data_IF_732117816373
#
_entry.id   IF_732117816373
#
_cell.length_a   1.000
_cell.length_b   1.000
_cell.length_c   1.000
_cell.angle_alpha   90.00
_cell.angle_beta   90.00
_cell.angle_gamma   90.00
#
_symmetry.space_group_name_H-M   'P 1'
#
loop_
_entity.id
_entity.type
_entity.pdbx_description
1 polymer ?
#
# COMPACT_ATOMS: atom_id res chain seq x y z
N UNK A 1 29.83 -14.97 7.31
CA UNK A 1 28.77 -16.00 7.56
C UNK A 1 27.32 -15.02 7.76
N UNK A 2 27.04 -14.99 6.81
CA UNK A 2 25.90 -13.93 6.78
C UNK A 2 24.53 -14.86 7.63
N UNK A 3 23.87 -14.71 8.31
CA UNK A 3 22.87 -15.53 8.92
C UNK A 3 21.61 -14.61 7.83
N UNK A 4 21.02 -15.99 7.11
CA UNK A 4 19.87 -15.69 6.80
C UNK A 4 18.87 -15.36 7.58
N UNK A 5 18.45 -14.12 7.96
CA UNK A 5 17.50 -14.15 9.12
C UNK A 5 16.46 -14.51 8.21
N UNK A 6 15.44 -15.38 8.49
CA UNK A 6 14.34 -15.73 7.62
C UNK A 6 13.25 -14.47 7.99
N UNK A 7 12.74 -13.87 6.68
CA UNK A 7 11.64 -12.68 7.36
C UNK A 7 11.11 -13.34 7.74
N UNK A 8 9.81 -12.37 8.65
CA UNK A 8 8.90 -12.10 9.62
C UNK A 8 7.59 -12.83 8.76
N UNK A 9 6.79 -13.63 9.37
CA UNK A 9 5.88 -14.46 9.22
C UNK A 9 4.42 -13.36 9.43
N UNK A 10 3.51 -13.58 8.87
CA UNK A 10 2.06 -13.01 8.83
C UNK A 10 1.61 -12.64 9.99
N UNK A 11 1.54 -13.17 10.96
CA UNK A 11 1.43 -13.52 12.41
C UNK A 11 2.16 -12.65 13.11
N UNK A 12 3.94 -12.73 12.95
CA UNK A 12 4.66 -11.72 13.76
C UNK A 12 4.16 -10.63 13.00
N UNK A 13 4.41 -9.84 11.42
CA UNK A 13 3.73 -8.80 11.39
C UNK A 13 2.38 -8.16 11.78
N UNK A 14 1.56 -8.96 11.79
CA UNK A 14 0.49 -8.83 12.68
C UNK A 14 0.49 -8.05 13.74
N UNK A 15 1.05 -8.93 15.15
CA UNK A 15 1.25 -8.86 15.97
C UNK A 15 2.55 -7.17 16.04
N UNK A 16 3.09 -7.49 15.56
CA UNK A 16 3.95 -5.76 15.26
C UNK A 16 3.42 -4.80 15.25
N UNK A 17 2.62 -4.89 14.19
CA UNK A 17 1.21 -3.62 13.82
C UNK A 17 0.14 -3.32 15.11
N UNK A 18 -0.54 -4.33 15.72
CA UNK A 18 -0.87 -4.40 16.54
C UNK A 18 -0.55 -3.31 17.55
N UNK A 19 1.19 -4.30 18.02
CA UNK A 19 1.96 -3.33 19.37
C UNK A 19 1.84 -2.04 19.07
N UNK A 20 2.42 -1.51 17.45
CA UNK A 20 2.35 -0.32 17.06
C UNK A 20 0.96 0.54 17.33
N UNK A 21 -0.36 -0.04 17.16
CA UNK A 21 -1.46 0.46 17.41
C UNK A 21 -1.65 1.33 16.20
N UNK A 22 -0.75 0.46 15.24
CA UNK A 22 -1.23 0.83 13.63
C UNK A 22 -2.24 0.26 13.40
N UNK A 23 -2.81 -1.33 13.30
CA UNK A 23 -3.75 -1.68 13.37
C UNK A 23 -4.90 -1.56 14.37
N UNK A 24 -5.76 -1.20 14.14
CA UNK A 24 -7.13 -0.89 15.26
C UNK A 24 -8.29 -1.70 14.32
N UNK A 25 -9.03 -2.19 15.26
CA UNK A 25 -10.71 -2.78 15.06
C UNK A 25 -11.42 -2.67 16.64
N UNK A 26 -12.82 -2.16 15.85
CA UNK A 26 -13.74 -2.10 16.92
C UNK A 26 -14.19 -2.85 17.82
N UNK A 27 -14.47 -3.13 19.01
CA UNK A 27 -14.78 -4.02 19.83
C UNK A 27 -16.50 -3.91 20.28
N UNK A 28 -16.70 -3.72 19.07
CA UNK A 28 -18.35 -3.73 19.43
C UNK A 28 -19.16 -2.46 20.57
N UNK A 29 -18.45 -1.75 21.20
CA UNK A 29 -18.55 -1.06 22.27
C UNK A 29 -19.53 0.48 21.24
N UNK A 30 -20.90 0.43 21.53
CA UNK A 30 -21.64 1.73 20.79
C UNK A 30 -21.35 2.84 21.11
N UNK A 31 -20.24 3.08 22.45
CA UNK A 31 -19.82 4.59 22.81
C UNK A 31 -18.60 4.61 22.52
N UNK A 32 -18.12 4.15 21.68
CA UNK A 32 -16.66 4.03 20.78
C UNK A 32 -16.79 4.57 19.26
N UNK A 33 -16.38 5.39 18.82
CA UNK A 33 -16.13 5.90 17.57
C UNK A 33 -15.96 4.78 16.99
N UNK A 34 -16.39 4.64 15.25
CA UNK A 34 -15.39 3.53 14.28
C UNK A 34 -15.52 4.62 13.61
N UNK A 35 -14.60 3.98 12.13
CA UNK A 35 -13.78 4.76 11.13
C UNK A 35 -14.85 5.21 9.94
N UNK A 36 -15.15 6.50 9.30
CA UNK A 36 -15.64 7.25 8.17
C UNK A 36 -14.33 6.84 7.11
N UNK A 37 -14.37 6.29 6.65
CA UNK A 37 -13.55 6.02 5.00
C UNK A 37 -13.66 6.92 3.92
N UNK A 38 -12.39 7.01 3.55
CA UNK A 38 -12.70 8.01 2.48
C UNK A 38 -13.63 7.85 1.01
N UNK A 39 -14.22 8.70 0.46
CA UNK A 39 -15.26 8.32 -0.04
C UNK A 39 -17.25 7.33 1.20
N UNK A 40 -17.21 8.11 2.29
CA UNK A 40 -18.40 8.13 3.07
C UNK A 40 -18.38 6.64 3.34
N UNK A 41 -17.80 5.82 3.04
CA UNK A 41 -17.96 4.68 3.64
C UNK A 41 -17.28 4.47 5.07
N UNK A 42 -18.19 3.16 5.77
CA UNK A 42 -18.10 3.05 7.45
C UNK A 42 -16.85 1.72 7.35
N UNK A 43 -16.23 1.71 8.02
CA UNK A 43 -15.63 0.79 9.09
C UNK A 43 -15.51 0.12 10.22
N UNK A 44 -15.38 -0.69 10.68
CA UNK A 44 -15.21 -1.67 12.26
C UNK A 44 -13.29 -1.92 11.72
N UNK A 45 -13.00 -1.58 11.19
CA UNK A 45 -11.26 -1.80 11.31
C UNK A 45 -10.33 -0.71 10.27
N UNK A 46 -9.73 -0.29 10.78
CA UNK A 46 -8.49 0.66 10.26
C UNK A 46 -6.74 0.49 10.18
N UNK A 47 -5.91 -0.02 9.53
CA UNK A 47 -4.84 0.18 9.62
C UNK A 47 -3.92 1.43 9.21
N UNK A 48 -3.17 2.29 10.27
CA UNK A 48 -2.72 3.47 9.68
C UNK A 48 -1.00 3.29 9.24
N UNK A 49 -1.08 3.05 8.05
CA UNK A 49 0.16 2.78 7.57
C UNK A 49 1.13 3.72 7.64
N UNK A 50 0.90 4.94 8.11
CA UNK A 50 1.67 6.00 8.47
C UNK A 50 2.63 6.12 9.85
N UNK A 51 2.12 5.18 10.70
CA UNK A 51 2.57 4.45 11.70
C UNK A 51 3.85 3.61 11.71
N UNK A 52 3.74 3.05 10.54
CA UNK A 52 5.11 2.09 10.14
C UNK A 52 6.16 3.02 9.37
N UNK A 53 5.69 3.30 8.31
CA UNK A 53 6.48 4.90 7.69
C UNK A 53 7.36 5.42 8.27
N UNK A 54 6.52 6.20 9.50
CA UNK A 54 7.68 6.98 10.15
C UNK A 54 8.78 6.52 10.74
N UNK A 55 8.49 4.89 10.75
CA UNK A 55 10.27 4.05 11.38
C UNK A 55 11.00 3.54 10.11
N UNK A 56 11.57 4.41 9.54
CA UNK A 56 12.22 3.98 8.36
C UNK A 56 13.19 2.71 8.57
N UNK A 57 13.88 2.13 9.86
CA UNK A 57 13.95 0.66 9.87
C UNK A 57 12.99 -0.04 9.69
N UNK A 58 12.11 -0.15 10.48
CA UNK A 58 10.65 -1.13 10.03
C UNK A 58 10.18 -0.80 8.95
N UNK A 59 9.97 -0.07 8.19
CA UNK A 59 9.53 -0.29 7.02
C UNK A 59 10.98 -0.38 6.26
N UNK A 60 11.98 -0.47 6.29
CA UNK A 60 12.80 -1.07 5.20
C UNK A 60 13.01 -2.74 5.80
N UNK A 61 12.82 -2.77 6.60
CA UNK A 61 12.55 -4.49 7.12
C UNK A 61 11.36 -5.03 6.83
N UNK A 62 10.62 -4.29 6.60
CA UNK A 62 9.00 -4.63 5.96
C UNK A 62 9.24 -4.75 4.75
N UNK A 63 9.79 -3.79 3.70
CA UNK A 63 9.80 -3.97 2.28
C UNK A 63 10.66 -5.23 1.68
N UNK A 64 11.62 -5.67 2.87
CA UNK A 64 12.60 -6.47 2.62
C UNK A 64 11.77 -8.07 2.86
N UNK A 65 11.18 -8.20 3.46
CA UNK A 65 10.31 -9.62 3.95
C UNK A 65 9.32 -9.12 2.45
N UNK A 66 8.29 -8.29 2.25
CA UNK A 66 7.80 -8.30 1.06
C UNK A 66 8.36 -8.98 0.26
N UNK A 67 9.60 -8.56 -0.73
CA UNK A 67 10.48 -8.96 -1.49
C UNK A 67 10.86 -10.63 -1.47
N UNK A 68 11.12 -11.00 -0.26
CA UNK A 68 11.22 -12.25 0.05
C UNK A 68 10.27 -13.22 -0.62
N UNK A 69 8.85 -12.88 -0.40
CA UNK A 69 7.48 -13.60 -1.21
C UNK A 69 8.03 -13.48 -2.55
N UNK A 70 8.70 -12.62 -3.45
CA UNK A 70 8.21 -12.55 -5.10
C UNK A 70 9.83 -12.88 -5.17
N UNK A 71 8.83 -13.47 -6.43
CA UNK A 71 10.27 -13.62 -7.76
C UNK A 71 10.90 -12.19 -8.17
N UNK A 72 10.46 -10.91 -7.77
CA UNK A 72 11.23 -9.35 -8.58
C UNK A 72 12.60 -9.90 -8.03
N UNK A 73 13.14 -9.88 -6.42
CA UNK A 73 13.92 -9.85 -5.96
C UNK A 73 15.11 -10.40 -6.63
N UNK A 74 15.04 -11.10 -7.36
CA UNK A 74 16.24 -12.16 -9.01
C UNK A 74 16.20 -10.60 -9.99
N UNK A 75 15.36 -10.17 -10.23
CA UNK A 75 15.59 -9.09 -11.10
C UNK A 75 16.59 -7.71 -10.72
N UNK A 76 16.33 -7.27 -9.90
CA UNK A 76 17.05 -6.12 -9.25
C UNK A 76 18.89 -6.36 -8.99
N UNK A 77 19.37 -7.85 -9.20
CA UNK A 77 20.72 -7.90 -8.18
C UNK A 77 21.63 -8.03 -9.76
N UNK A 78 22.09 -6.68 -9.45
CA UNK A 78 23.34 -6.74 -11.17
C UNK A 78 24.36 -6.68 -9.80
N UNK A 79 25.54 -7.09 -11.03
CA UNK A 79 26.60 -7.40 -10.33
C UNK A 79 27.36 -5.76 -10.25
N UNK A 80 27.96 -4.68 -9.12
CA UNK A 80 28.22 -3.57 -8.60
C UNK A 80 29.83 -3.37 -9.99
N UNK A 81 28.81 -2.22 -10.70
CA UNK A 81 29.88 -1.47 -12.33
C UNK A 81 29.15 -2.00 -13.12
N UNK A 82 28.42 -3.30 -13.50
CA UNK A 82 27.68 -3.34 -14.73
C UNK A 82 27.05 -2.35 -15.21
N UNK A 83 27.27 -1.86 -16.44
CA UNK A 83 26.01 -1.00 -17.60
C UNK A 83 24.75 -1.32 -17.31
N UNK A 84 23.68 -0.25 -16.78
CA UNK A 84 22.33 -0.24 -16.63
C UNK A 84 22.04 -0.57 -18.73
N UNK A 85 21.44 -1.86 -18.85
CA UNK A 85 20.77 -2.65 -19.68
C UNK A 85 19.45 -2.96 -19.63
N UNK A 86 18.50 -2.72 -20.81
CA UNK A 86 16.92 -2.73 -20.46
C UNK A 86 17.19 -4.60 -20.49
N UNK A 87 16.08 -4.89 -20.03
CA UNK A 87 14.89 -4.02 -19.14
C UNK A 87 15.33 -3.28 -17.85
N UNK A 88 14.47 -2.49 -17.62
CA UNK A 88 15.05 -1.64 -16.30
C UNK A 88 13.80 -1.84 -15.54
N UNK A 89 14.24 -2.03 -14.10
CA UNK A 89 13.37 -2.17 -13.01
C UNK A 89 12.54 -0.85 -12.80
N UNK A 90 11.77 -0.36 -12.54
CA UNK A 90 11.18 0.71 -11.87
C UNK A 90 9.94 0.71 -10.53
N UNK A 91 10.23 1.33 -9.69
CA UNK A 91 9.41 0.88 -8.68
C UNK A 91 7.94 1.99 -8.53
N UNK A 92 6.62 1.85 -8.74
CA UNK A 92 5.47 2.94 -8.07
C UNK A 92 4.85 2.92 -7.15
N UNK A 93 5.11 3.74 -6.51
CA UNK A 93 4.14 3.76 -5.57
C UNK A 93 2.87 4.90 -5.43
N UNK A 94 2.07 4.75 -4.91
CA UNK A 94 0.73 5.99 -5.09
C UNK A 94 1.01 7.28 -4.04
N UNK A 95 0.81 8.36 -3.65
CA UNK A 95 1.28 9.30 -2.79
C UNK A 95 -0.24 9.18 -2.43
N UNK A 96 -0.16 10.29 -0.99
CA UNK A 96 1.34 9.79 -0.19
C UNK A 96 1.98 8.44 0.29
N UNK A 97 0.78 7.65 0.54
CA UNK A 97 0.96 6.26 1.50
C UNK A 97 2.56 5.55 1.09
N UNK A 98 2.45 5.35 -0.57
CA UNK A 98 3.55 4.41 -0.71
C UNK A 98 4.55 5.08 -1.33
N UNK A 99 4.82 6.36 -1.30
CA UNK A 99 6.56 7.11 -1.90
C UNK A 99 7.35 7.03 -0.93
N UNK A 100 7.36 6.38 0.38
CA UNK A 100 8.28 5.75 1.33
C UNK A 100 8.86 4.47 0.74
N UNK A 101 7.81 3.76 -0.01
CA UNK A 101 7.30 2.15 0.43
C UNK A 101 8.20 2.20 -1.03
N UNK A 102 7.92 3.10 -1.91
CA UNK A 102 8.60 2.84 -3.25
C UNK A 102 10.03 3.40 -2.98
N UNK A 103 10.71 4.21 -2.21
CA UNK A 103 11.96 4.28 -1.78
C UNK A 103 12.58 3.85 -1.65
N UNK A 104 12.32 2.45 -0.48
CA UNK A 104 12.56 1.49 0.34
C UNK A 104 12.85 0.33 -1.22
N UNK A 105 11.81 0.28 -1.89
CA UNK A 105 12.11 -0.54 -2.69
C UNK A 105 13.09 -1.06 -3.92
N UNK A 106 13.15 0.52 -3.76
CA UNK A 106 14.08 1.08 -5.15
C UNK A 106 15.32 0.71 -4.78
N UNK A 107 15.76 1.36 -3.45
CA UNK A 107 17.05 1.02 -2.51
C UNK A 107 17.35 -0.26 -2.50
N UNK A 108 16.61 -1.30 -2.14
CA UNK A 108 16.25 -3.11 -1.96
C UNK A 108 16.75 -3.36 -3.05
N UNK A 109 16.20 -2.84 -3.86
CA UNK A 109 16.85 -3.81 -5.65
C UNK A 109 16.93 -2.99 -6.24
N UNK A 110 18.02 -2.04 -5.79
CA UNK A 110 18.95 -0.93 -6.72
C UNK A 110 18.86 -0.71 -7.95
N UNK A 111 17.40 -0.37 -7.51
CA UNK A 111 16.83 0.43 -9.49
C UNK A 111 15.65 2.30 -8.76
N UNK A 112 15.12 2.46 -10.18
CA UNK A 112 14.83 3.60 -9.95
C UNK A 112 13.09 3.56 -9.56
N UNK A 113 13.00 4.56 -8.92
CA UNK A 113 11.79 5.00 -8.17
C UNK A 113 11.07 5.76 -8.63
N UNK A 114 9.76 5.55 -8.77
CA UNK A 114 8.33 6.84 -8.54
C UNK A 114 7.65 6.44 -8.00
N UNK A 115 6.63 7.91 -7.84
CA UNK A 115 5.17 7.79 -7.70
C UNK A 115 4.31 8.79 -8.80
N UNK A 116 2.66 8.06 -8.28
CA UNK A 116 1.89 8.53 -9.01
C UNK A 116 1.16 9.45 -7.97
N UNK A 117 0.58 11.20 -8.15
CA UNK A 117 -0.02 11.97 -7.25
C UNK A 117 -0.99 12.31 -7.78
N UNK A 118 -1.77 12.70 -6.68
CA UNK A 118 -2.97 13.10 -7.24
C UNK A 118 -3.75 14.24 -8.02
N UNK A 119 -4.36 14.34 -8.32
CA UNK A 119 -4.56 15.51 -9.59
C UNK A 119 -5.94 15.71 -9.35
N UNK A 120 -6.63 17.38 -10.15
CA UNK A 120 -7.70 17.19 -10.31
C UNK A 120 -7.65 17.92 -11.45
N UNK A 121 -9.16 17.03 -12.24
CA UNK A 121 -9.51 17.70 -13.85
C UNK A 121 -10.03 19.00 -13.44
N UNK A 122 -10.20 19.97 -14.94
CA UNK A 122 -10.87 20.84 -14.55
C UNK A 122 -12.47 20.63 -14.74
N UNK A 123 -12.66 19.76 -14.28
CA UNK A 123 -14.25 19.41 -13.78
C UNK A 123 -14.15 18.90 -12.17
N UNK A 124 -13.37 19.00 -11.97
CA UNK A 124 -13.43 18.76 -10.25
C UNK A 124 -12.83 17.43 -9.69
N UNK A 125 -12.47 16.41 -11.10
CA UNK A 125 -12.73 15.08 -10.80
C UNK A 125 -11.11 14.56 -10.39
N UNK A 126 -11.21 14.11 -9.25
CA UNK A 126 -9.61 13.36 -8.44
C UNK A 126 -9.23 12.13 -9.58
N UNK A 127 -8.15 12.45 -10.27
CA UNK A 127 -7.12 11.03 -10.69
C UNK A 127 -5.65 11.25 -10.75
N UNK A 128 -5.33 10.36 -10.48
CA UNK A 128 -4.15 10.17 -10.23
C UNK A 128 -2.90 10.17 -11.82
N UNK A 129 -1.22 10.84 -11.38
CA UNK A 129 -0.37 11.76 -12.62
C UNK A 129 0.87 11.33 -12.15
N UNK A 130 1.37 11.05 -13.50
CA UNK A 130 3.02 10.68 -13.11
C UNK A 130 3.56 12.05 -13.90
N UNK A 131 4.01 12.81 -12.56
CA UNK A 131 4.52 14.23 -13.09
C UNK A 131 6.12 14.33 -13.28
N UNK A 132 6.87 13.76 -12.35
CA UNK A 132 8.39 14.09 -11.80
C UNK A 132 8.70 12.66 -11.96
N UNK A 133 8.50 12.36 -12.65
CA UNK A 133 9.24 10.44 -12.89
C UNK A 133 9.04 10.04 -15.07
N UNK A 134 9.56 10.49 -15.58
CA UNK A 134 9.85 9.66 -16.65
C UNK A 134 9.66 7.91 -16.47
N UNK A 135 9.04 8.01 -17.25
CA UNK A 135 8.54 6.33 -17.60
C UNK A 135 9.20 5.83 -19.29
N UNK A 136 9.95 4.56 -19.17
CA UNK A 136 10.81 4.52 -20.54
C UNK A 136 10.28 3.59 -21.05
N UNK A 137 9.84 3.29 -22.39
CA UNK A 137 9.68 2.04 -23.18
C UNK A 137 10.54 0.81 -22.36
N UNK A 138 11.33 0.43 -21.98
CA UNK A 138 12.13 -0.62 -21.50
C UNK A 138 12.38 -0.39 -20.09
N UNK A 139 11.22 0.03 -19.22
CA UNK A 139 10.56 -0.11 -17.58
C UNK A 139 9.95 -1.09 -17.84
N UNK A 140 10.25 -2.20 -16.73
CA UNK A 140 9.37 -2.89 -15.64
C UNK A 140 8.87 -2.21 -14.47
N UNK A 141 7.56 -2.12 -14.89
CA UNK A 141 6.74 -1.53 -13.52
C UNK A 141 6.40 -2.26 -12.41
N UNK A 142 7.27 -2.32 -11.05
CA UNK A 142 6.76 -3.12 -10.20
C UNK A 142 5.84 -1.54 -8.98
N UNK A 143 4.93 -2.21 -8.96
CA UNK A 143 3.40 -1.26 -8.15
C UNK A 143 3.72 -1.25 -6.52
N UNK A 144 3.70 -0.59 -5.90
CA UNK A 144 3.95 -0.68 -4.28
C UNK A 144 2.66 0.07 -4.01
N UNK A 145 1.86 -0.63 -2.73
CA UNK A 145 0.91 0.64 -1.62
C UNK A 145 1.45 0.10 -0.33
N UNK A 146 0.66 1.23 0.18
CA UNK A 146 0.56 0.96 2.07
C UNK A 146 -0.73 0.33 2.54
N UNK A 147 -1.86 0.11 1.46
CA UNK A 147 -3.16 -0.55 2.29
C UNK A 147 -3.97 -0.22 0.81
N UNK A 148 -3.52 -2.04 0.68
CA UNK A 148 -5.11 -2.24 -0.97
C UNK A 148 -6.52 -2.28 0.07
N UNK A 149 -7.62 -2.01 -0.09
CA UNK A 149 -9.04 -1.79 -0.07
C UNK A 149 -9.75 -2.29 -1.11
N UNK A 150 -10.32 -1.52 -1.98
CA UNK A 150 -10.74 -1.68 -3.31
C UNK A 150 -10.23 -1.88 -4.19
N UNK A 151 -8.65 -1.38 -4.09
CA UNK A 151 -7.68 -1.53 -5.42
C UNK A 151 -7.62 -0.26 -6.48
N UNK A 152 -8.46 0.54 -5.93
CA UNK A 152 -8.89 1.67 -7.09
C UNK A 152 -7.96 2.71 -7.02
N UNK A 153 -7.21 3.13 -6.26
CA UNK A 153 -5.84 3.80 -6.30
C UNK A 153 -4.90 3.26 -7.10
N UNK A 154 -4.59 1.77 -6.71
CA UNK A 154 -3.79 1.15 -7.96
C UNK A 154 -4.30 0.85 -9.08
N UNK A 155 -5.37 1.04 -9.70
CA UNK A 155 -6.05 1.20 -10.75
C UNK A 155 -5.70 2.35 -11.77
N UNK A 156 -5.68 3.56 -10.76
CA UNK A 156 -5.81 4.71 -11.41
C UNK A 156 -3.68 4.95 -11.49
N UNK A 157 -3.52 4.43 -10.85
CA UNK A 157 -1.61 4.64 -10.65
C UNK A 157 -1.35 4.15 -12.54
N UNK A 158 -2.43 2.73 -12.31
CA UNK A 158 -1.77 2.20 -13.69
C UNK A 158 -2.06 3.09 -14.65
N UNK A 159 -3.61 3.80 -15.09
CA UNK A 159 -4.41 4.43 -16.05
C UNK A 159 -3.21 5.80 -15.97
N UNK A 160 -2.70 5.83 -15.31
CA UNK A 160 -1.97 7.61 -14.69
C UNK A 160 -0.39 6.47 -15.83
N UNK A 161 0.30 5.81 -15.44
CA UNK A 161 1.25 5.17 -15.73
C UNK A 161 1.09 5.00 -17.31
N UNK A 162 0.18 4.37 -17.80
CA UNK A 162 -0.04 4.06 -19.48
C UNK A 162 -0.27 5.27 -19.98
N UNK A 163 -1.01 6.34 -19.19
CA UNK A 163 -1.34 8.05 -19.95
C UNK A 163 0.16 8.38 -20.20
N UNK A 164 1.23 8.14 -19.77
CA UNK A 164 2.65 8.52 -20.28
C UNK A 164 2.87 8.02 -22.11
N UNK A 165 1.74 7.18 -22.76
CA UNK A 165 1.58 7.10 -24.08
C UNK A 165 3.54 6.01 -24.51
N UNK A 166 3.55 5.07 -23.55
CA UNK A 166 5.14 4.26 -23.63
C UNK A 166 4.71 3.62 -24.50
N UNK A 167 4.80 3.21 -25.41
CA UNK A 167 4.78 1.96 -26.30
C UNK A 167 5.35 0.60 -25.51
N UNK A 168 4.69 -0.05 -25.08
CA UNK A 168 4.98 -1.88 -24.81
C UNK A 168 5.38 -1.80 -23.20
N UNK A 169 5.09 -1.15 -22.52
CA UNK A 169 5.36 -0.84 -21.47
C UNK A 169 4.71 -1.99 -20.66
N UNK A 170 5.83 -2.56 -19.63
CA UNK A 170 5.60 -3.70 -18.76
C UNK A 170 5.23 -3.18 -17.24
N UNK A 171 4.38 -4.13 -16.92
CA UNK A 171 3.81 -3.81 -15.31
C UNK A 171 3.83 -5.45 -14.79
N UNK A 172 5.11 -4.83 -13.98
CA UNK A 172 4.75 -6.54 -13.01
C UNK A 172 3.83 -6.98 -12.63
N UNK A 173 3.76 -8.65 -12.51
CA UNK A 173 2.58 -9.17 -12.33
C UNK A 173 2.02 -9.47 -11.00
N UNK A 174 2.97 -8.87 -10.05
CA UNK A 174 2.95 -8.54 -8.80
C UNK A 174 2.03 -6.84 -8.28
N UNK A 175 1.96 -7.01 -7.07
CA UNK A 175 1.52 -5.34 -6.51
C UNK A 175 1.70 -5.60 -5.19
N UNK A 176 2.61 -4.69 -4.45
CA UNK A 176 3.04 -4.87 -2.86
C UNK A 176 2.37 -3.90 -2.26
N UNK A 177 1.81 -4.68 -0.87
CA UNK A 177 1.18 -3.83 -0.22
C UNK A 177 1.81 -4.00 1.35
N UNK A 178 1.94 -3.07 2.49
CA UNK A 178 2.10 -3.86 3.83
C UNK A 178 0.72 -4.63 4.12
N UNK A 179 -0.12 -3.93 3.74
CA UNK A 179 -1.40 -4.44 4.38
C UNK A 179 -2.55 -5.09 3.17
N UNK A 180 -3.09 -6.07 2.82
CA UNK A 180 -4.48 -6.26 1.84
C UNK A 180 -5.46 -6.21 3.04
N UNK A 181 -6.80 -5.49 2.72
CA UNK A 181 -7.81 -5.42 3.26
C UNK A 181 -8.77 -5.28 2.62
N UNK A 182 -8.53 -5.88 1.45
CA UNK A 182 -9.73 -6.11 0.84
C UNK A 182 -10.10 -7.17 0.57
N UNK A 183 -9.65 -8.71 0.78
CA UNK A 183 -10.30 -10.28 0.21
C UNK A 183 -9.63 -10.46 -0.82
N UNK A 184 -8.78 -9.84 -1.16
CA UNK A 184 -8.52 -10.13 -3.02
C UNK A 184 -7.56 -10.79 -2.80
N UNK A 185 -7.21 -11.79 -3.81
CA UNK A 185 -5.90 -12.44 -3.84
C UNK A 185 -4.97 -11.74 -5.06
N UNK A 186 -5.60 -11.41 -6.46
CA UNK A 186 -5.44 -10.82 -7.27
C UNK A 186 -6.49 -9.33 -7.86
N UNK A 187 -5.35 -8.56 -8.19
CA UNK A 187 -6.25 -6.95 -8.85
C UNK A 187 -6.36 -6.95 -10.44
N UNK A 188 -6.79 -7.32 -11.16
CA UNK A 188 -6.94 -6.95 -12.57
C UNK A 188 -6.03 -8.18 -12.96
N UNK A 189 -5.84 -9.61 -13.01
CA UNK A 189 -4.71 -10.40 -12.77
C UNK A 189 -3.59 -10.39 -12.26
N UNK A 190 -3.00 -9.49 -11.54
CA UNK A 190 -2.03 -9.15 -10.66
C UNK A 190 -2.02 -9.37 -9.57
N UNK A 191 -1.00 -11.36 -8.80
CA UNK A 191 -1.17 -10.88 -7.79
C UNK A 191 -0.90 -10.02 -6.32
N UNK A 192 -2.12 -9.99 -5.14
CA UNK A 192 -1.09 -8.98 -4.43
C UNK A 192 -0.47 -9.94 -3.70
N UNK A 193 1.00 -9.30 -2.98
CA UNK A 193 1.83 -9.75 -2.20
C UNK A 193 1.38 -8.70 -1.00
N UNK A 194 1.28 -9.47 0.33
CA UNK A 194 1.31 -8.95 1.34
C UNK A 194 2.10 -9.37 2.34
N UNK A 195 2.14 -8.25 3.67
CA UNK A 195 2.77 -8.70 4.53
C UNK A 195 1.45 -9.49 5.59
N UNK A 196 0.37 -9.06 5.63
CA UNK A 196 -0.59 -9.28 6.35
C UNK A 196 -1.44 -9.08 5.61
N UNK A 197 -2.82 -9.91 5.32
CA UNK A 197 -4.24 -9.80 4.56
C UNK A 197 -4.95 -9.97 5.75
N UNK A 198 -5.99 -9.27 5.65
CA UNK A 198 -7.47 -8.94 6.69
C UNK A 198 -8.74 -8.66 6.32
N UNK A 199 -9.49 -9.26 6.12
CA UNK A 199 -10.91 -9.09 5.91
C UNK A 199 -10.93 -7.97 6.70
N UNK A 200 -11.42 -6.66 6.36
CA UNK A 200 -11.88 -5.34 7.16
C UNK A 200 -13.28 -5.06 6.13
N UNK A 201 -14.82 -5.63 6.49
CA UNK A 201 -15.52 -5.19 6.09
C UNK A 201 -15.85 -4.22 6.18
N UNK A 202 -16.56 -3.25 4.98
CA UNK A 202 -17.14 -1.64 4.63
C UNK A 202 -18.18 -1.84 4.10
N UNK A 203 -19.16 -0.40 4.68
CA UNK A 203 -20.64 -0.20 4.75
C UNK A 203 -20.74 0.78 4.19
N UNK A 204 -22.08 0.79 4.28
CA UNK A 204 -22.40 2.61 3.37
C UNK A 204 -22.89 2.78 4.76
N UNK A 205 -23.32 3.90 5.24
CA UNK A 205 -23.89 4.58 6.32
C UNK A 205 -25.00 3.84 6.15
N UNK A 206 -25.82 3.75 5.84
CA UNK A 206 -27.20 2.90 6.28
C UNK A 206 -27.11 1.51 6.30
N UNK A 207 -26.47 0.60 5.37
CA UNK A 207 -25.93 -0.57 6.58
C UNK A 207 -25.02 -0.61 7.33
N UNK A 208 -24.64 0.25 8.11
CA UNK A 208 -23.49 0.07 9.16
C UNK A 208 -24.31 -0.70 10.40
N UNK A 209 -23.83 -1.81 10.38
CA UNK A 209 -24.16 -2.42 12.01
C UNK A 209 -23.57 -1.63 12.97
N UNK A 210 -22.64 -0.73 12.96
CA UNK A 210 -22.09 -0.14 14.10
C UNK A 210 -22.85 1.22 14.63
N UNK A 211 -23.29 2.00 12.80
CA UNK A 211 -23.99 2.87 13.56
C UNK A 211 -25.28 2.61 13.89
N UNK A 212 -26.16 1.06 13.83
CA UNK A 212 -27.22 0.88 13.91
C UNK A 212 -26.97 0.44 15.70
N UNK A 213 -25.78 0.15 15.89
CA UNK A 213 -25.73 0.02 17.44
C UNK A 213 -25.40 1.26 18.20
N UNK A 214 -25.85 2.12 17.35
CA UNK A 214 -25.12 3.40 18.13
C UNK A 214 -23.92 4.42 17.85
N UNK A 215 -22.81 3.92 17.56
CA UNK A 215 -21.80 3.98 17.11
C UNK A 215 -21.68 4.82 16.43
N UNK A 216 -20.99 6.58 16.87
CA UNK A 216 -20.84 7.37 15.44
C UNK A 216 -19.70 7.14 14.50
N UNK A 217 -19.55 8.00 13.50
CA UNK A 217 -18.65 7.52 12.77
C UNK A 217 -17.73 8.90 12.51
N UNK A 218 -16.59 8.79 12.20
CA UNK A 218 -15.08 9.58 12.47
C UNK A 218 -14.02 9.28 11.56
N UNK A 219 -13.46 10.47 10.98
CA UNK A 219 -12.32 10.02 9.99
C UNK A 219 -11.45 9.83 11.17
N UNK A 220 -10.35 8.47 10.30
CA UNK A 220 -9.12 8.33 11.56
C UNK A 220 -8.46 9.39 11.25
N UNK A 221 -7.97 9.97 9.98
CA UNK A 221 -6.86 11.02 9.66
C UNK A 221 -7.42 12.04 11.03
N UNK A 222 -6.48 12.33 11.53
CA UNK A 222 -6.47 13.57 12.75
C UNK A 222 -7.38 13.25 13.79
N UNK A 223 -8.34 11.94 14.01
CA UNK A 223 -8.78 11.19 15.20
C UNK A 223 -8.71 9.90 15.96
N UNK A 224 -7.10 9.82 15.13
CA UNK A 224 -6.23 8.65 15.76
C UNK A 224 -6.67 8.26 16.77
N UNK A 225 -6.29 8.93 17.61
CA UNK A 225 -5.96 9.02 19.21
C UNK A 225 -7.80 8.36 19.90
N UNK A 226 -8.66 9.14 19.16
CA UNK A 226 -10.28 8.83 19.64
C UNK A 226 -10.68 7.76 19.38
N UNK A 227 -10.32 6.90 17.88
CA UNK A 227 -10.55 5.87 17.68
C UNK A 227 -9.93 4.61 18.53
N UNK A 228 -8.38 4.57 19.28
CA UNK A 228 -7.65 3.69 20.13
C UNK A 228 -7.63 3.67 21.04
N UNK A 229 -8.52 5.35 21.52
CA UNK A 229 -8.61 4.74 23.12
C UNK A 229 -9.12 3.92 23.74
N UNK A 230 -9.06 3.68 24.91
CA UNK A 230 -9.24 2.55 25.94
C UNK A 230 -10.44 3.60 26.50
N UNK A 231 -11.71 3.08 26.36
CA UNK A 231 -13.12 3.35 27.17
C UNK A 231 -13.72 2.53 28.27
#
# INVERSE_FOLDING_TARGET
MFQIIQGKSSDEWRRIFEDLKAFWVHDGNPKRPHALLTGGKHSGGFFNGSIVIERPNLLMDACADLLEKSAVSGLGKRPKGAEETPPYLKVFGSANGATDISFAFGYLLDCKRGFTEKATDPLGKEHMEVKRFGISPWDIVVLVEDVITSGETIRQSIRAIEMEGVWDLSIWDEIFALVNRSGMRTLDGRRIVSLVDVHMPTWTPEECPLCMAGSHAIPPKGNWNALTRAY
#
